data_IF_124382805072
#
_entry.id   IF_124382805072
#
_cell.length_a   1.000
_cell.length_b   1.000
_cell.length_c   1.000
_cell.angle_alpha   90.00
_cell.angle_beta   90.00
_cell.angle_gamma   90.00
#
_symmetry.space_group_name_H-M   'P 1'
#
loop_
_entity.id
_entity.type
_entity.pdbx_description
1 polymer ?
#
# COMPACT_ATOMS: atom_id res chain seq x y z
N UNK A 1 -86.10 2.33 6.91
CA UNK A 1 -85.12 3.28 6.22
C UNK A 1 -84.32 4.03 6.77
N UNK A 2 -82.99 3.87 6.07
CA UNK A 2 -82.20 4.14 4.74
C UNK A 2 -81.82 2.90 3.95
N UNK A 3 -81.29 2.80 2.78
CA UNK A 3 -80.97 2.34 1.76
C UNK A 3 -79.38 2.82 1.07
N UNK A 4 -78.46 2.62 1.25
CA UNK A 4 -77.86 1.71 0.30
C UNK A 4 -76.42 2.56 -0.62
N UNK A 5 -75.24 2.15 -0.43
CA UNK A 5 -74.12 1.86 -0.99
C UNK A 5 -73.49 3.41 -2.05
N UNK A 6 -72.08 3.21 -1.99
CA UNK A 6 -71.17 1.86 -2.43
C UNK A 6 -69.62 2.68 -1.84
N UNK A 7 -69.00 1.00 -1.17
CA UNK A 7 -68.35 0.34 -2.26
C UNK A 7 -67.11 0.60 -2.88
N UNK A 8 -66.23 0.08 -2.29
CA UNK A 8 -64.75 0.09 -2.77
C UNK A 8 -63.90 0.59 -3.22
N UNK A 9 -62.42 1.40 -3.11
CA UNK A 9 -61.50 1.39 -3.56
C UNK A 9 -60.09 0.83 -2.79
N UNK A 10 -59.21 0.11 -2.91
CA UNK A 10 -58.45 -0.58 -2.47
C UNK A 10 -56.82 0.47 -2.19
N UNK A 11 -56.18 0.10 -1.16
CA UNK A 11 -54.80 0.62 -1.05
C UNK A 11 -54.10 -0.31 -0.16
N UNK A 12 -53.52 -1.08 -0.63
CA UNK A 12 -52.60 -1.99 0.57
C UNK A 12 -51.44 -1.30 1.07
N UNK A 13 -51.57 -0.79 2.47
CA UNK A 13 -50.58 -0.41 2.91
C UNK A 13 -49.73 -1.78 3.28
N UNK A 14 -49.02 -2.08 2.17
CA UNK A 14 -48.24 -3.22 2.71
C UNK A 14 -46.59 -2.72 3.53
N UNK A 15 -46.76 -3.13 5.16
CA UNK A 15 -45.31 -3.91 5.78
C UNK A 15 -44.53 -3.66 5.17
N UNK A 16 -43.38 -2.79 5.73
CA UNK A 16 -41.70 -2.69 5.71
C UNK A 16 -41.06 -2.21 6.40
N UNK A 17 -41.08 -2.85 7.86
CA UNK A 17 -40.35 -2.24 8.48
C UNK A 17 -39.43 -3.49 8.12
N UNK A 18 -38.07 -2.50 7.74
CA UNK A 18 -36.85 -3.21 7.23
C UNK A 18 -35.93 -4.14 8.31
N UNK A 19 -35.96 -5.28 8.14
CA UNK A 19 -35.94 -6.46 9.11
C UNK A 19 -33.91 -6.36 8.38
N UNK A 20 -33.13 -5.71 9.62
CA UNK A 20 -31.94 -6.20 8.68
C UNK A 20 -31.21 -5.09 9.87
N UNK A 21 -30.85 -5.69 11.20
CA UNK A 21 -29.29 -5.55 11.52
C UNK A 21 -29.11 -6.82 12.95
N UNK A 22 -29.58 -8.12 12.86
CA UNK A 22 -29.12 -8.78 13.70
C UNK A 22 -27.73 -9.10 13.66
N UNK A 23 -26.89 -8.37 13.08
CA UNK A 23 -25.08 -8.92 12.44
C UNK A 23 -24.37 -7.94 13.36
N UNK A 24 -24.79 -6.59 13.73
CA UNK A 24 -24.14 -5.94 14.55
C UNK A 24 -22.98 -6.05 15.51
N UNK A 25 -24.10 -6.83 16.98
CA UNK A 25 -23.81 -7.54 18.03
C UNK A 25 -22.52 -8.66 17.84
N UNK A 26 -22.67 -10.00 16.94
CA UNK A 26 -22.09 -10.85 16.12
C UNK A 26 -20.64 -9.90 15.54
N UNK A 27 -20.41 -9.31 15.22
CA UNK A 27 -19.49 -8.03 14.54
C UNK A 27 -19.10 -7.55 15.32
N UNK A 28 -19.32 -7.17 16.03
CA UNK A 28 -18.81 -6.43 17.97
C UNK A 28 -17.68 -7.36 18.38
N UNK A 29 -18.37 -8.62 18.75
CA UNK A 29 -17.72 -9.75 19.23
C UNK A 29 -16.69 -10.48 18.49
N UNK A 30 -16.72 -10.39 17.12
CA UNK A 30 -15.77 -11.12 16.52
C UNK A 30 -14.81 -9.84 16.41
N UNK A 31 -14.82 -8.49 16.43
CA UNK A 31 -13.70 -7.59 16.49
C UNK A 31 -13.09 -7.84 17.73
N UNK A 32 -13.85 -7.35 18.80
CA UNK A 32 -13.80 -7.91 20.40
C UNK A 32 -12.45 -9.09 20.15
N UNK A 33 -12.77 -10.07 20.15
CA UNK A 33 -11.78 -11.27 19.75
C UNK A 33 -11.07 -11.00 19.23
N UNK A 34 -10.89 -10.94 18.14
CA UNK A 34 -10.07 -10.24 17.22
C UNK A 34 -8.86 -9.67 17.98
N UNK A 35 -9.44 -8.17 18.51
CA UNK A 35 -8.46 -7.08 19.36
C UNK A 35 -7.69 -7.93 21.19
N UNK A 36 -8.57 -9.21 21.15
CA UNK A 36 -8.29 -9.67 22.67
C UNK A 36 -7.08 -10.60 22.12
N UNK A 37 -7.27 -11.36 20.50
CA UNK A 37 -6.13 -12.24 20.29
C UNK A 37 -4.68 -11.40 20.05
N UNK A 38 -4.78 -10.18 19.07
CA UNK A 38 -4.20 -9.43 18.94
C UNK A 38 -3.11 -8.83 19.94
N UNK A 39 -4.16 -8.50 21.33
CA UNK A 39 -3.66 -8.48 22.56
C UNK A 39 -2.53 -9.29 23.00
N UNK A 40 -3.25 -10.49 22.77
CA UNK A 40 -2.39 -11.73 23.60
C UNK A 40 -1.01 -12.15 22.87
N UNK A 41 -1.45 -12.23 21.46
CA UNK A 41 -0.46 -12.25 20.69
C UNK A 41 0.78 -11.01 20.74
N UNK A 42 0.51 -9.98 21.19
CA UNK A 42 1.70 -8.55 21.11
C UNK A 42 2.10 -8.71 22.69
N UNK A 43 1.47 -9.51 23.51
CA UNK A 43 1.70 -9.62 25.02
C UNK A 43 2.79 -10.61 25.11
N UNK A 44 2.62 -11.99 24.36
CA UNK A 44 3.16 -12.89 24.28
C UNK A 44 4.85 -12.88 23.50
N UNK A 45 4.71 -11.98 22.30
CA UNK A 45 5.40 -11.00 21.72
C UNK A 45 6.69 -10.19 22.72
N UNK A 46 6.04 -9.60 23.35
CA UNK A 46 6.75 -8.56 24.52
C UNK A 46 7.38 -8.99 25.28
N UNK A 47 6.80 -10.29 25.82
CA UNK A 47 7.38 -11.02 27.05
C UNK A 47 8.81 -11.97 26.12
N UNK A 48 8.58 -12.73 24.92
CA UNK A 48 9.95 -13.37 24.47
C UNK A 48 10.88 -11.98 24.06
N UNK A 49 10.78 -10.95 23.74
CA UNK A 49 12.08 -9.56 23.69
C UNK A 49 12.20 -9.68 24.65
N UNK A 50 11.21 -9.44 26.22
CA UNK A 50 11.89 -9.33 27.31
C UNK A 50 13.04 -9.95 27.84
N UNK A 51 12.64 -11.55 27.58
CA UNK A 51 13.49 -12.58 27.53
C UNK A 51 14.94 -12.41 27.09
N UNK A 52 14.73 -12.69 25.69
CA UNK A 52 15.90 -12.50 24.83
C UNK A 52 16.48 -11.02 25.05
N UNK A 53 16.41 -9.65 25.62
CA UNK A 53 17.06 -9.17 26.43
C UNK A 53 17.58 -8.82 27.29
N UNK A 54 16.69 -10.04 28.53
CA UNK A 54 17.17 -10.70 29.94
C UNK A 54 18.67 -11.25 29.61
N UNK A 55 18.82 -12.46 28.70
CA UNK A 55 19.73 -13.35 28.28
C UNK A 55 20.97 -12.46 27.55
N UNK A 56 20.85 -11.56 26.87
CA UNK A 56 21.46 -10.92 26.05
C UNK A 56 22.29 -9.64 26.77
N UNK A 57 21.57 -8.87 27.58
CA UNK A 57 22.29 -8.18 29.07
C UNK A 57 22.96 -8.98 29.91
N UNK A 58 22.43 -10.25 30.56
CA UNK A 58 23.32 -10.82 30.84
C UNK A 58 24.49 -11.43 30.69
N UNK A 59 24.85 -11.36 29.30
CA UNK A 59 25.60 -12.19 28.61
C UNK A 59 26.59 -11.24 28.34
N UNK A 60 26.54 -10.16 28.46
CA UNK A 60 27.21 -8.79 27.91
C UNK A 60 27.93 -8.38 29.25
N UNK A 61 26.94 -7.96 30.37
CA UNK A 61 27.59 -7.82 32.16
C UNK A 61 28.88 -9.28 32.18
N UNK A 62 28.56 -10.72 31.97
CA UNK A 62 29.29 -11.39 32.07
C UNK A 62 30.86 -11.30 31.15
N UNK A 63 30.31 -11.03 29.85
CA UNK A 63 31.48 -10.96 29.68
C UNK A 63 32.24 -9.64 29.27
N UNK A 64 32.13 -8.83 29.80
CA UNK A 64 32.56 -7.97 30.91
C UNK A 64 33.05 -7.92 31.37
N UNK A 65 32.43 -9.05 32.35
CA UNK A 65 33.27 -9.18 34.20
C UNK A 65 34.73 -10.04 33.49
N UNK A 66 34.43 -10.60 33.01
CA UNK A 66 35.83 -11.35 32.03
C UNK A 66 36.60 -10.66 31.74
N UNK A 67 36.39 -9.49 31.20
CA UNK A 67 37.37 -8.65 30.22
C UNK A 67 37.34 -9.21 28.64
N UNK A 68 36.63 -9.72 28.24
CA UNK A 68 36.48 -10.03 27.08
C UNK A 68 35.89 -9.21 26.08
N UNK A 69 34.91 -8.19 26.30
CA UNK A 69 34.42 -7.33 26.30
C UNK A 69 34.56 -6.26 26.78
N UNK A 70 34.13 -5.13 25.92
CA UNK A 70 34.52 -3.34 26.56
C UNK A 70 33.05 -2.96 26.15
N UNK A 71 32.03 -1.88 26.97
CA UNK A 71 30.79 -1.55 26.86
C UNK A 71 31.06 -0.38 25.92
N UNK A 72 31.84 0.24 25.85
CA UNK A 72 32.35 1.64 25.12
C UNK A 72 31.74 0.91 23.19
N UNK A 73 33.20 0.05 22.85
CA UNK A 73 33.28 -0.50 21.96
C UNK A 73 31.91 -1.24 21.29
N UNK A 74 31.06 -2.01 22.14
CA UNK A 74 29.91 -2.85 21.64
C UNK A 74 28.53 -1.71 21.72
N UNK A 75 28.98 -0.45 22.14
CA UNK A 75 28.03 0.24 21.99
C UNK A 75 28.06 1.38 20.41
N UNK A 76 29.24 0.96 20.04
CA UNK A 76 29.89 1.69 19.13
C UNK A 76 29.43 0.94 17.80
N UNK A 77 29.86 -0.66 18.02
CA UNK A 77 29.18 -1.94 16.92
C UNK A 77 27.76 -1.39 16.71
N UNK A 78 27.10 -1.58 18.06
CA UNK A 78 25.20 -1.72 17.74
C UNK A 78 25.00 -1.03 17.16
N UNK A 79 25.40 0.62 16.78
CA UNK A 79 25.28 1.84 15.62
C UNK A 79 25.31 1.38 14.17
N UNK A 80 26.27 0.85 14.39
CA UNK A 80 26.62 0.15 13.08
C UNK A 80 26.02 -1.23 12.59
N UNK A 81 25.27 -2.12 13.43
CA UNK A 81 24.85 -3.32 13.25
C UNK A 81 23.28 -2.57 12.87
N UNK A 82 22.79 -1.74 13.69
CA UNK A 82 21.72 -1.66 13.75
C UNK A 82 20.89 -1.34 12.09
N UNK A 83 22.00 0.10 11.48
CA UNK A 83 21.87 0.50 10.64
C UNK A 83 22.07 -0.18 9.18
N UNK A 84 22.90 -1.61 9.37
CA UNK A 84 22.46 -2.62 8.77
C UNK A 84 21.54 -3.59 8.43
N UNK A 85 20.62 -3.48 10.02
CA UNK A 85 19.81 -4.27 10.24
C UNK A 85 18.70 -3.69 9.72
N UNK A 86 18.52 -2.17 9.87
CA UNK A 86 17.45 -1.16 9.19
C UNK A 86 17.48 -1.02 7.95
N UNK A 87 18.44 -1.53 6.72
CA UNK A 87 19.04 -1.28 5.64
C UNK A 87 18.05 -2.51 4.95
N UNK A 88 18.47 -3.77 5.83
CA UNK A 88 18.15 -5.14 5.35
C UNK A 88 16.54 -5.54 5.71
N UNK A 89 16.35 -4.93 6.90
CA UNK A 89 14.90 -4.77 6.84
C UNK A 89 13.58 -4.30 6.01
N UNK A 90 14.28 -2.92 6.19
CA UNK A 90 13.79 -2.32 4.57
C UNK A 90 13.32 -2.62 3.53
N UNK A 91 14.74 -3.34 2.78
CA UNK A 91 15.04 -4.52 1.97
C UNK A 91 14.28 -5.53 1.79
N UNK A 92 13.86 -6.26 2.88
CA UNK A 92 13.46 -7.57 2.81
C UNK A 92 12.04 -7.96 3.10
N UNK A 93 11.39 -7.13 3.82
CA UNK A 93 10.51 -6.84 4.61
C UNK A 93 9.79 -5.55 4.85
N UNK A 94 9.08 -4.50 3.83
CA UNK A 94 8.95 -3.33 4.40
C UNK A 94 7.52 -3.60 5.31
N UNK A 95 7.80 -3.61 6.68
CA UNK A 95 6.64 -3.31 7.47
C UNK A 95 5.60 -2.28 6.86
N UNK A 96 4.67 -2.10 7.63
CA UNK A 96 3.64 -0.97 7.14
C UNK A 96 4.24 0.42 6.40
N UNK A 97 4.40 0.73 5.50
CA UNK A 97 4.49 1.31 4.07
C UNK A 97 3.61 2.36 3.98
N UNK A 98 4.01 3.66 4.07
CA UNK A 98 3.14 4.89 4.21
C UNK A 98 3.87 5.95 3.15
N UNK A 99 2.91 6.40 2.70
CA UNK A 99 3.73 7.48 1.60
C UNK A 99 4.01 8.36 2.94
N UNK A 100 4.63 9.40 2.59
CA UNK A 100 5.37 9.97 3.79
C UNK A 100 6.27 10.82 2.65
N UNK A 101 5.88 12.85 2.91
CA UNK A 101 5.34 13.24 3.72
C UNK A 101 3.62 13.00 3.09
N UNK A 102 2.57 13.18 4.28
CA UNK A 102 1.45 13.31 4.39
C UNK A 102 0.49 14.45 3.61
N UNK A 103 0.26 13.98 2.32
CA UNK A 103 -0.09 15.65 1.44
C UNK A 103 -1.77 15.43 1.22
N UNK A 104 -2.62 16.47 0.96
CA UNK A 104 -3.91 16.25 0.77
C UNK A 104 -3.85 15.85 -0.96
N UNK A 105 -4.48 15.28 -1.30
CA UNK A 105 -4.25 14.40 -2.91
C UNK A 105 -5.41 15.73 -3.90
N UNK A 106 -6.04 16.21 -3.52
CA UNK A 106 -7.18 16.66 -4.05
C UNK A 106 -6.50 18.01 -3.79
N UNK A 107 -5.79 18.25 -3.53
CA UNK A 107 -5.45 20.02 -3.41
C UNK A 107 -3.57 20.32 -3.39
N UNK A 108 -3.31 18.76 -3.93
CA UNK A 108 -2.03 18.56 -4.57
C UNK A 108 -1.58 19.66 -5.65
N UNK A 109 -0.26 20.43 -5.49
CA UNK A 109 -0.13 21.52 -6.86
C UNK A 109 0.66 21.36 -7.64
N UNK A 110 1.08 19.92 -7.94
CA UNK A 110 2.26 19.53 -8.77
C UNK A 110 1.04 18.71 -9.85
N UNK A 111 0.29 18.46 -10.04
CA UNK A 111 -0.19 17.45 -11.41
C UNK A 111 0.61 17.27 -12.39
N UNK A 112 0.77 15.81 -12.75
CA UNK A 112 1.91 16.19 -14.36
C UNK A 112 0.16 15.65 -15.52
N UNK A 113 0.42 16.36 -16.25
CA UNK A 113 -0.24 15.93 -17.44
C UNK A 113 0.58 15.71 -18.60
N UNK A 114 -0.02 13.96 -18.88
CA UNK A 114 0.71 13.71 -20.18
C UNK A 114 -0.71 13.29 -21.15
N UNK A 115 -0.33 13.38 -22.43
CA UNK A 115 -0.70 13.11 -23.70
C UNK A 115 -0.70 11.12 -23.48
N UNK A 116 -1.34 10.36 -22.65
CA UNK A 116 -1.77 9.35 -22.51
C UNK A 116 -2.51 8.53 -23.56
N UNK A 117 -3.48 9.23 -24.28
CA UNK A 117 -4.27 9.05 -24.83
C UNK A 117 -3.94 8.42 -26.48
N UNK A 118 -2.81 9.38 -27.02
CA UNK A 118 -1.71 8.63 -27.71
C UNK A 118 -0.46 7.96 -27.76
N UNK A 119 -0.20 7.69 -26.82
CA UNK A 119 0.23 6.65 -26.28
C UNK A 119 0.48 5.40 -25.38
N UNK A 120 -0.69 5.44 -24.80
CA UNK A 120 -0.89 4.34 -23.80
C UNK A 120 -0.73 2.48 -24.48
N UNK A 121 -1.19 2.81 -25.68
CA UNK A 121 -1.08 1.55 -26.71
C UNK A 121 0.19 1.02 -26.88
N UNK A 122 1.28 2.02 -26.66
CA UNK A 122 2.95 1.69 -26.47
C UNK A 122 3.47 1.22 -25.64
N UNK A 123 3.33 2.09 -24.50
CA UNK A 123 3.98 1.81 -23.06
C UNK A 123 2.97 0.80 -22.39
N UNK A 124 1.84 -0.19 -22.62
CA UNK A 124 0.98 -0.71 -22.53
C UNK A 124 0.66 -0.38 -20.93
N UNK A 125 0.28 0.72 -20.74
CA UNK A 125 0.17 1.46 -19.44
C UNK A 125 0.90 1.01 -18.20
N UNK A 126 2.46 1.43 -18.29
CA UNK A 126 3.51 1.05 -17.94
C UNK A 126 3.44 1.73 -16.13
N UNK A 127 2.87 2.50 -16.43
CA UNK A 127 2.94 3.26 -14.79
C UNK A 127 1.97 2.33 -13.68
N UNK A 128 0.76 1.77 -13.90
CA UNK A 128 -0.13 0.90 -14.08
C UNK A 128 0.83 -0.40 -13.14
N UNK A 129 2.04 -0.60 -13.46
CA UNK A 129 2.57 -1.95 -12.69
C UNK A 129 3.73 -1.36 -11.84
N UNK A 130 3.69 0.02 -11.36
CA UNK A 130 4.63 0.40 -10.41
C UNK A 130 4.43 0.28 -9.43
N UNK A 131 5.32 -0.44 -8.49
CA UNK A 131 5.13 -0.51 -6.68
C UNK A 131 5.41 0.64 -5.91
N UNK A 132 4.48 0.97 -4.84
CA UNK A 132 4.26 1.85 -4.29
C UNK A 132 3.41 2.17 -3.23
N UNK A 133 3.96 3.07 -1.86
CA UNK A 133 2.96 2.81 -0.66
C UNK A 133 2.31 3.61 -0.80
N UNK A 134 0.49 3.83 -0.33
CA UNK A 134 -0.32 4.48 -0.50
C UNK A 134 -0.26 5.67 0.74
N UNK A 135 -0.93 6.49 0.87
CA UNK A 135 -1.00 7.15 1.75
C UNK A 135 -2.31 7.33 2.78
N UNK A 136 -3.07 7.68 4.15
CA UNK A 136 -3.59 7.13 4.98
C UNK A 136 -4.59 7.94 4.23
N UNK A 137 -4.76 8.88 3.66
CA UNK A 137 -5.80 9.78 2.53
C UNK A 137 -6.20 8.63 1.73
N UNK A 138 -5.19 7.77 1.16
CA UNK A 138 -5.99 6.54 0.09
C UNK A 138 -6.42 5.32 1.00
N UNK A 139 -6.15 5.51 1.86
CA UNK A 139 -6.50 4.30 2.79
C UNK A 139 -7.96 4.13 3.19
N UNK A 140 -7.84 5.38 3.62
CA UNK A 140 -9.25 5.77 4.69
C UNK A 140 -10.82 5.95 3.46
N UNK A 141 -10.05 6.56 2.18
CA UNK A 141 -11.03 6.45 1.24
C UNK A 141 -11.79 5.44 0.75
N UNK A 142 -10.75 4.01 1.19
CA UNK A 142 -11.41 3.32 0.26
C UNK A 142 -11.37 2.59 -0.90
N UNK A 143 -11.42 3.56 -2.07
CA UNK A 143 -11.29 3.77 -3.29
C UNK A 143 -10.36 3.08 -3.98
N UNK A 144 -8.94 3.23 -3.48
CA UNK A 144 -7.61 2.70 -3.76
C UNK A 144 -7.26 1.19 -2.84
N UNK A 145 -7.60 0.17 -3.60
CA UNK A 145 -7.18 -1.10 -2.98
C UNK A 145 -5.61 -1.31 -2.61
N UNK A 146 -5.48 -2.12 -1.79
CA UNK A 146 -3.64 -2.57 -1.30
C UNK A 146 -3.94 -3.74 -1.27
N UNK A 147 -2.79 -4.53 -1.15
CA UNK A 147 -2.44 -5.65 -1.17
C UNK A 147 -2.41 -6.29 0.73
N UNK A 148 -3.14 -6.98 0.63
CA UNK A 148 -3.28 -7.94 1.84
C UNK A 148 -1.96 -8.22 2.85
N UNK A 149 -0.69 -9.05 1.49
CA UNK A 149 0.37 -9.29 2.12
C UNK A 149 1.52 -8.59 2.43
N UNK A 150 1.16 -7.45 2.26
CA UNK A 150 1.91 -6.01 1.98
C UNK A 150 1.38 -4.76 2.52
N UNK A 151 0.74 -4.54 3.34
CA UNK A 151 -0.01 -3.44 3.83
C UNK A 151 0.24 -2.62 3.24
N UNK A 152 -1.13 -1.11 2.93
CA UNK A 152 -1.09 -0.32 2.73
C UNK A 152 0.05 -0.10 1.07
N UNK A 153 0.28 -1.05 0.26
CA UNK A 153 0.86 -1.15 -0.53
C UNK A 153 -0.05 -1.21 -2.10
N UNK A 154 0.04 -0.09 -2.92
CA UNK A 154 -1.10 -0.36 -3.94
C UNK A 154 -0.93 -2.22 -4.52
N UNK A 155 -2.25 -2.28 -4.74
CA UNK A 155 -2.69 -3.80 -4.57
C UNK A 155 -2.25 -3.94 -6.87
N UNK A 156 -1.77 -5.58 -6.94
CA UNK A 156 -1.28 -5.77 -8.23
C UNK A 156 -2.64 -6.82 -8.26
N UNK A 157 -2.89 -7.53 -9.37
CA UNK A 157 -3.39 -8.49 -10.21
C UNK A 157 -2.44 -9.25 -10.12
N UNK A 158 -3.07 -10.60 -10.72
CA UNK A 158 -1.77 -11.85 -11.07
C UNK A 158 -1.01 -11.36 -12.79
N UNK A 159 -1.77 -10.30 -13.32
CA UNK A 159 -0.50 -9.92 -14.73
C UNK A 159 0.05 -8.94 -14.31
N UNK A 160 -0.19 -8.48 -12.81
CA UNK A 160 1.28 -7.20 -12.42
C UNK A 160 0.93 -5.94 -12.57
N UNK A 161 -0.33 -5.69 -12.69
CA UNK A 161 -1.11 -4.42 -13.12
C UNK A 161 -1.55 -3.74 -12.12
N UNK A 162 -2.08 -3.30 -11.55
CA UNK A 162 -2.63 -2.14 -9.96
C UNK A 162 -4.31 -2.61 -10.52
N UNK A 163 -4.67 -2.72 -9.62
CA UNK A 163 -6.08 -3.66 -9.70
C UNK A 163 -7.09 -2.70 -10.50
N UNK A 164 -6.56 -1.55 -10.46
CA UNK A 164 -7.40 -0.48 -11.49
C UNK A 164 -7.44 0.20 -12.68
N UNK A 165 -6.69 -1.17 -13.20
CA UNK A 165 -6.02 -0.70 -14.27
C UNK A 165 -7.88 -1.48 -15.37
N UNK A 166 -7.79 -0.55 -16.53
CA UNK A 166 -9.17 -1.21 -17.04
C UNK A 166 -7.96 -1.99 -18.37
N UNK A 167 -8.41 -3.20 -18.51
CA UNK A 167 -7.93 -4.16 -19.33
C UNK A 167 -8.33 -4.24 -20.91
N UNK A 168 -9.40 -3.56 -20.90
CA UNK A 168 -10.02 -3.58 -21.98
C UNK A 168 -9.62 -1.87 -22.85
N UNK A 169 -9.58 -0.98 -22.05
CA UNK A 169 -9.35 0.54 -22.64
C UNK A 169 -8.01 1.14 -22.25
N UNK A 170 -7.10 -0.05 -21.73
CA UNK A 170 -5.82 0.62 -21.29
C UNK A 170 -5.88 1.95 -20.73
N UNK A 171 -6.65 2.21 -19.84
CA UNK A 171 -7.23 3.23 -18.67
C UNK A 171 -6.85 3.16 -17.12
N UNK A 172 -7.07 4.29 -17.01
CA UNK A 172 -7.26 4.23 -14.96
C UNK A 172 -8.77 3.97 -14.84
N UNK A 173 -9.65 3.37 -14.27
CA UNK A 173 -10.97 3.36 -13.95
C UNK A 173 -10.87 4.13 -12.87
N UNK A 174 -10.53 4.95 -11.62
CA UNK A 174 -10.04 5.51 -10.28
C UNK A 174 -9.93 7.09 -10.80
N UNK A 175 -9.08 7.69 -12.24
CA UNK A 175 -8.41 8.69 -12.42
C UNK A 175 -8.51 9.38 -11.95
N UNK A 176 -9.60 10.52 -11.85
CA UNK A 176 -9.98 11.40 -10.67
C UNK A 176 -9.83 11.31 -9.36
N UNK A 177 -9.65 9.82 -8.38
CA UNK A 177 -9.18 9.95 -8.04
C UNK A 177 -7.93 8.98 -6.64
N UNK A 178 -6.63 9.21 -8.12
CA UNK A 178 -5.74 8.86 -8.09
C UNK A 178 -4.41 8.96 -7.03
N UNK A 179 -3.93 8.63 -6.46
CA UNK A 179 -3.19 8.64 -5.56
C UNK A 179 -2.04 9.49 -5.82
N UNK A 180 -1.29 10.22 -4.81
CA UNK A 180 -0.04 11.61 -5.21
C UNK A 180 0.70 11.03 -5.93
N UNK A 181 1.43 9.50 -5.83
CA UNK A 181 2.34 8.84 -6.70
C UNK A 181 1.70 8.79 -8.16
N UNK A 182 0.61 8.77 -8.41
CA UNK A 182 -0.15 8.94 -9.93
C UNK A 182 -0.16 9.70 -10.28
N UNK A 183 -0.60 11.01 -9.56
CA UNK A 183 -0.35 12.49 -10.03
C UNK A 183 0.88 12.97 -10.34
N UNK A 184 1.51 12.71 -9.50
CA UNK A 184 2.55 13.33 -9.52
C UNK A 184 3.95 12.93 -10.65
N UNK A 185 3.42 11.20 -10.93
CA UNK A 185 4.59 10.75 -11.70
C UNK A 185 4.96 11.29 -13.43
N UNK A 186 5.34 11.87 -13.77
CA UNK A 186 6.50 12.08 -15.25
C UNK A 186 7.06 11.02 -15.59
N UNK A 187 6.26 10.24 -16.85
CA UNK A 187 6.90 9.26 -17.50
C UNK A 187 7.82 9.95 -18.54
N UNK A 188 8.14 10.78 -18.82
CA UNK A 188 8.97 11.51 -19.80
C UNK A 188 10.08 11.43 -19.80
N UNK A 189 10.81 11.08 -18.70
CA UNK A 189 12.05 10.78 -18.45
C UNK A 189 12.30 9.79 -17.92
N UNK A 190 11.27 8.68 -17.68
CA UNK A 190 11.37 7.44 -17.42
C UNK A 190 11.61 6.08 -18.13
N UNK A 191 13.21 6.27 -18.49
CA UNK A 191 14.28 5.41 -18.93
C UNK A 191 13.84 3.82 -18.94
N UNK A 192 12.99 3.52 -18.11
CA UNK A 192 12.38 1.92 -17.81
C UNK A 192 10.99 2.25 -19.17
N UNK A 193 10.30 2.87 -19.38
CA UNK A 193 9.57 3.08 -20.08
C UNK A 193 10.19 3.99 -21.75
N UNK A 194 10.49 4.60 -21.63
CA UNK A 194 10.73 5.59 -23.07
C UNK A 194 12.06 5.46 -23.53
N UNK A 195 13.09 4.99 -24.63
CA UNK A 195 14.23 5.34 -25.27
C UNK A 195 14.02 7.15 -25.85
N UNK A 196 12.96 7.36 -25.96
CA UNK A 196 12.44 8.26 -26.65
C UNK A 196 10.76 8.64 -26.41
N UNK A 197 10.95 9.64 -25.48
CA UNK A 197 9.62 10.59 -25.21
C UNK A 197 8.68 10.44 -26.42
N UNK A 198 9.44 12.01 -27.43
CA UNK A 198 8.99 12.83 -28.36
C UNK A 198 8.87 11.88 -29.66
N UNK A 199 9.70 10.94 -29.98
CA UNK A 199 9.59 9.98 -31.00
C UNK A 199 9.00 8.32 -30.95
N UNK A 200 8.15 8.30 -29.16
CA UNK A 200 7.48 7.50 -29.06
C UNK A 200 8.12 5.81 -29.10
N UNK A 201 9.50 5.88 -28.77
CA UNK A 201 10.32 4.70 -28.76
C UNK A 201 9.95 4.25 -27.24
N UNK A 202 9.49 3.41 -27.16
CA UNK A 202 9.64 2.47 -25.69
C UNK A 202 10.56 1.61 -25.53
N UNK A 203 10.66 1.26 -24.13
CA UNK A 203 12.17 0.51 -23.96
C UNK A 203 11.76 -0.93 -24.32
N UNK A 204 12.44 -1.49 -24.91
CA UNK A 204 11.76 -3.07 -25.32
C UNK A 204 11.77 -4.18 -24.23
N UNK A 205 12.41 -3.85 -23.03
CA UNK A 205 11.86 -4.71 -21.77
C UNK A 205 10.84 -4.64 -21.12
N UNK A 206 9.57 -3.75 -21.44
CA UNK A 206 8.56 -3.58 -21.19
C UNK A 206 7.72 -4.32 -21.48
N UNK A 207 8.06 -5.55 -22.51
CA UNK A 207 7.63 -6.75 -22.81
C UNK A 207 7.70 -7.77 -22.57
N UNK A 208 9.10 -7.45 -21.43
CA UNK A 208 9.63 -9.18 -20.63
C UNK A 208 8.98 -9.11 -19.51
N UNK A 209 8.89 -10.88 -19.08
CA UNK A 209 8.04 -11.13 -18.06
C UNK A 209 8.45 -10.55 -16.88
N UNK A 210 7.63 -9.77 -15.85
CA UNK A 210 8.53 -9.58 -14.44
C UNK A 210 8.52 -8.12 -14.54
N UNK A 211 8.41 -7.46 -15.55
CA UNK A 211 8.76 -5.92 -15.66
C UNK A 211 8.14 -5.28 -14.44
N UNK A 212 7.93 -4.19 -13.37
CA UNK A 212 9.91 -3.37 -14.08
C UNK A 212 10.51 -4.11 -12.97
N UNK A 213 9.91 -5.67 -12.07
CA UNK A 213 11.05 -6.43 -11.47
C UNK A 213 12.30 -7.04 -11.47
N UNK A 214 12.88 -6.95 -13.02
CA UNK A 214 13.63 -7.68 -13.41
C UNK A 214 14.56 -6.60 -13.76
N UNK A 215 14.33 -5.32 -13.64
CA UNK A 215 15.49 -4.25 -14.14
C UNK A 215 16.56 -4.31 -12.66
N UNK A 216 17.43 -4.21 -13.25
CA UNK A 216 18.82 -4.23 -12.27
C UNK A 216 18.97 -2.38 -11.10
N UNK A 217 19.53 -2.93 -10.52
CA UNK A 217 19.76 -1.65 -9.48
C UNK A 217 20.07 0.23 -10.42
N UNK A 218 20.81 -0.25 -11.42
CA UNK A 218 21.05 0.84 -12.08
C UNK A 218 20.56 0.83 -13.22
N UNK A 219 18.77 0.38 -13.50
CA UNK A 219 18.16 0.46 -14.80
C UNK A 219 16.97 1.16 -13.71
N UNK A 220 16.68 1.15 -12.59
CA UNK A 220 15.97 1.16 -11.75
C UNK A 220 16.26 3.08 -11.31
N UNK A 221 17.21 3.37 -11.22
CA UNK A 221 17.82 5.20 -10.83
C UNK A 221 17.06 5.70 -11.82
N UNK A 222 15.87 6.28 -11.41
CA UNK A 222 15.68 7.76 -12.75
C UNK A 222 16.83 8.81 -12.47
N UNK A 223 16.90 9.40 -13.73
CA UNK A 223 17.74 10.92 -13.69
C UNK A 223 17.14 11.59 -13.15
N UNK A 224 17.37 12.22 -12.19
CA UNK A 224 17.21 13.55 -11.30
C UNK A 224 16.12 13.05 -10.10
N UNK A 225 16.05 11.94 -9.59
CA UNK A 225 15.04 11.49 -8.12
C UNK A 225 15.97 12.16 -7.17
N UNK A 226 16.11 13.40 -6.67
CA UNK A 226 16.00 13.89 -5.48
C UNK A 226 14.75 14.65 -5.23
N UNK A 227 13.76 13.48 -4.02
CA UNK A 227 12.91 13.88 -3.85
C UNK A 227 13.69 14.82 -2.44
N UNK A 228 13.05 16.04 -2.25
CA UNK A 228 13.16 16.83 -1.23
C UNK A 228 12.19 16.57 0.01
#
# INVERSE_FOLDING_TARGET
>A
MPIVLPSIMDQESQTGINPAMPDDLARHHEVAKGLTYLHARTNATAGRTLEAASFVYALIELLTEKGLLDLDEIDTRKKQVAQRLLKRFLQQDPGVSLQEPEQDKYTFSQPVAIDCENRVHLCQAACCKMVFPLSRQDIEEGVIRWELSQPYVIAKGADGYCHHFDRQGLGCTVHSQRPIPCRAYDCRNDRRIWLDFENKIVNPKLNEPNWPHNLSAAEMELPGGEIQ
#
